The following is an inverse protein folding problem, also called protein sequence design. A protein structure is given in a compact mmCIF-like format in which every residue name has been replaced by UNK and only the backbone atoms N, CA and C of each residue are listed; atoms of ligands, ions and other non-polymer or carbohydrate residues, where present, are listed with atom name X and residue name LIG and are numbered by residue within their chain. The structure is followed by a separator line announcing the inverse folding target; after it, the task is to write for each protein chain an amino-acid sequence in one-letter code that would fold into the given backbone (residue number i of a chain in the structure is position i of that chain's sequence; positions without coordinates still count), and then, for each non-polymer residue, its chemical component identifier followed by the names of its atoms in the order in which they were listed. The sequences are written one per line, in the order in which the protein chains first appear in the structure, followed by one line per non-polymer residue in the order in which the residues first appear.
data_IF_832555008868
#
_entry.id   IF_832555008868
#
_cell.length_a   1.000
_cell.length_b   1.000
_cell.length_c   1.000
_cell.angle_alpha   90.00
_cell.angle_beta   90.00
_cell.angle_gamma   90.00
#
_symmetry.space_group_name_H-M   'P 1'
#
loop_
_entity.id
_entity.type
_entity.pdbx_description
1 polymer ?
#
# COMPACT_ATOMS: atom_id res chain seq x y z
N UNK A 1 10.61 -3.54 8.25
CA UNK A 1 9.49 -3.13 8.42
C UNK A 1 8.65 -2.66 7.07
N UNK A 2 7.48 -3.42 6.32
CA UNK A 2 7.25 -3.05 5.11
C UNK A 2 6.24 -1.52 5.60
N UNK A 3 6.18 -1.16 3.93
CA UNK A 3 5.28 0.14 3.84
C UNK A 3 4.11 -0.26 4.42
N UNK A 4 3.36 -1.25 4.26
CA UNK A 4 1.92 -1.83 4.53
C UNK A 4 2.06 -1.26 5.85
N UNK A 5 2.81 -1.79 6.91
CA UNK A 5 2.75 -1.78 8.78
C UNK A 5 2.74 -0.34 9.15
N UNK A 6 3.45 0.91 8.43
CA UNK A 6 3.06 2.29 8.63
C UNK A 6 1.95 3.10 8.10
N UNK A 7 1.37 2.12 7.41
CA UNK A 7 0.00 2.66 6.81
C UNK A 7 -1.00 2.54 7.78
N UNK A 8 -0.75 0.78 8.00
CA UNK A 8 -1.56 0.74 9.55
C UNK A 8 -1.96 1.38 10.49
N UNK A 9 -0.46 1.86 10.90
CA UNK A 9 -0.25 2.92 12.01
C UNK A 9 -1.24 4.31 11.94
N UNK A 10 -1.31 4.54 10.65
CA UNK A 10 -1.82 6.13 9.81
C UNK A 10 -3.46 5.10 9.76
N UNK A 11 -3.90 4.43 10.28
CA UNK A 11 -5.56 3.96 10.34
C UNK A 11 -5.70 3.80 8.56
N UNK A 12 -4.86 3.25 7.89
CA UNK A 12 -4.83 3.24 6.36
C UNK A 12 -4.63 1.59 5.96
N UNK A 13 -5.55 0.82 5.59
CA UNK A 13 -5.40 -0.40 5.33
C UNK A 13 -5.17 -0.76 4.23
N UNK A 14 -4.21 -1.14 3.82
CA UNK A 14 -3.71 -1.77 2.42
C UNK A 14 -2.94 -3.44 2.87
N UNK A 15 -3.48 -3.93 1.64
CA UNK A 15 -3.05 -5.44 1.61
C UNK A 15 -1.63 -5.23 1.02
N UNK A 16 -0.85 -5.79 1.69
CA UNK A 16 0.79 -6.32 1.21
C UNK A 16 1.27 -7.80 1.01
N UNK A 17 1.84 -7.70 0.17
CA UNK A 17 2.52 -9.78 -0.69
C UNK A 17 2.14 -9.62 -1.98
N UNK A 18 2.12 -11.38 -1.84
CA UNK A 18 1.96 -11.15 -3.25
C UNK A 18 0.41 -11.69 -3.64
N UNK A 19 -0.81 -11.36 -2.81
CA UNK A 19 -1.96 -11.40 -3.26
C UNK A 19 -2.41 -12.83 -3.87
N UNK A 20 -2.00 -13.46 -3.91
CA UNK A 20 -2.25 -14.78 -3.99
C UNK A 20 -2.27 -14.90 -5.48
N UNK A 21 -0.95 -13.95 -6.20
CA UNK A 21 -0.98 -13.81 -7.16
C UNK A 21 0.60 -14.04 -7.62
N UNK A 22 1.31 -15.28 -6.99
CA UNK A 22 2.88 -15.80 -6.85
C UNK A 22 3.50 -15.61 -8.93
N UNK A 23 2.85 -16.39 -9.79
CA UNK A 23 3.46 -16.15 -11.01
C UNK A 23 3.48 -14.33 -11.65
N UNK A 24 2.46 -13.42 -11.47
CA UNK A 24 2.59 -12.29 -11.67
C UNK A 24 3.40 -11.40 -11.26
N UNK A 25 3.82 -11.84 -9.57
CA UNK A 25 5.16 -11.33 -9.11
C UNK A 25 6.17 -11.50 -9.61
N UNK A 26 6.14 -12.84 -9.95
CA UNK A 26 7.88 -13.21 -10.66
C UNK A 26 7.95 -12.68 -11.97
N UNK A 27 6.87 -12.32 -13.00
CA UNK A 27 6.62 -12.05 -14.47
C UNK A 27 6.94 -10.17 -13.98
N UNK A 28 7.13 -10.09 -12.56
CA UNK A 28 7.32 -8.43 -12.30
C UNK A 28 8.63 -8.53 -11.28
N UNK A 29 9.47 -9.43 -11.61
CA UNK A 29 10.63 -9.49 -11.03
C UNK A 29 10.48 -8.83 -9.53
N UNK A 30 9.55 -8.40 -8.89
CA UNK A 30 9.15 -8.17 -6.88
C UNK A 30 8.57 -9.05 -6.04
N UNK A 31 9.26 -9.55 -5.30
CA UNK A 31 8.68 -10.39 -3.89
C UNK A 31 7.24 -10.21 -3.59
N UNK A 32 7.51 -8.95 -3.49
CA UNK A 32 5.92 -8.51 -3.00
C UNK A 32 5.24 -7.19 -3.86
N UNK A 33 3.97 -6.71 -3.39
CA UNK A 33 3.55 -5.13 -3.67
C UNK A 33 2.52 -4.57 -2.48
N UNK A 34 2.32 -3.23 -2.47
CA UNK A 34 1.46 -3.09 -1.72
C UNK A 34 0.34 -2.45 -2.76
N UNK A 35 -0.93 -2.69 -2.22
CA UNK A 35 -2.77 -2.67 -3.02
C UNK A 35 -3.64 -2.10 -1.94
N UNK A 36 -3.76 -0.84 -2.86
CA UNK A 36 -4.67 -0.14 -2.17
C UNK A 36 -6.19 -0.51 -2.83
N UNK A 37 -7.30 -0.92 -2.62
CA UNK A 37 -8.40 -1.17 -3.04
C UNK A 37 -9.59 -0.46 -3.00
N UNK A 38 -9.56 0.35 -3.89
CA UNK A 38 -10.72 1.58 -3.93
C UNK A 38 -12.05 1.12 -4.19
N UNK A 39 -13.35 1.27 -3.44
CA UNK A 39 -14.34 0.75 -3.48
C UNK A 39 -15.79 1.78 -3.88
N UNK A 40 -16.98 1.68 -4.14
CA UNK A 40 -17.61 3.01 -4.19
C UNK A 40 -18.02 3.59 -3.08
N UNK A 41 -17.74 3.14 -1.81
CA UNK A 41 -17.94 3.84 -0.52
C UNK A 41 -16.48 4.53 -0.33
N UNK A 42 -15.86 4.79 -0.83
CA UNK A 42 -14.36 5.14 -0.37
C UNK A 42 -14.66 6.94 -0.94
N UNK A 43 -13.97 7.67 -0.25
CA UNK A 43 -13.88 8.84 -0.53
C UNK A 43 -12.43 9.86 -1.24
N UNK A 44 -12.63 10.80 -1.67
CA UNK A 44 -11.18 11.89 -2.27
C UNK A 44 -10.55 11.68 -0.75
N UNK A 45 -10.82 12.06 0.48
CA UNK A 45 -10.13 12.54 1.51
C UNK A 45 -9.23 11.31 2.00
N UNK A 46 -9.55 9.94 1.78
CA UNK A 46 -9.04 8.43 2.22
C UNK A 46 -7.88 8.57 0.86
N UNK A 47 -8.44 8.50 0.04
CA UNK A 47 -7.48 8.92 -0.75
C UNK A 47 -6.24 10.00 -1.15
N UNK A 48 -6.18 10.97 -0.77
CA UNK A 48 -5.70 12.26 0.31
C UNK A 48 -4.52 11.56 0.95
N UNK A 49 -5.45 10.76 2.30
CA UNK A 49 -4.64 10.24 3.23
C UNK A 49 -3.95 8.85 2.84
N UNK A 50 -4.56 8.11 2.26
CA UNK A 50 -3.19 7.72 1.12
C UNK A 50 -1.77 8.13 0.42
N UNK A 51 -2.40 8.77 0.04
CA UNK A 51 -0.90 9.40 -1.04
C UNK A 51 0.33 10.48 0.11
N UNK A 52 -0.51 11.29 1.20
CA UNK A 52 0.27 11.84 2.22
C UNK A 52 1.25 10.74 3.09
N UNK A 53 0.26 9.78 3.70
CA UNK A 53 1.00 8.48 4.37
C UNK A 53 1.94 7.90 3.51
N UNK A 54 1.94 7.32 2.29
CA UNK A 54 3.20 7.15 1.61
C UNK A 54 4.03 8.33 1.19
N UNK A 55 3.92 9.59 1.22
CA UNK A 55 4.92 10.48 1.07
C UNK A 55 5.58 10.40 2.22
N UNK A 56 4.79 10.39 3.43
CA UNK A 56 5.82 10.53 4.55
C UNK A 56 6.77 9.26 5.19
N UNK A 57 6.13 8.11 4.62
CA UNK A 57 6.76 7.02 4.60
C UNK A 57 8.41 7.05 4.12
N UNK A 58 8.07 7.59 2.40
CA UNK A 58 9.17 7.96 1.50
C UNK A 58 10.29 8.72 2.28
N UNK A 59 9.80 9.83 2.81
CA UNK A 59 10.79 10.54 3.51
C UNK A 59 11.42 9.82 4.77
N UNK A 60 10.78 9.36 5.59
CA UNK A 60 11.01 8.27 6.87
C UNK A 60 12.10 7.42 6.55
N UNK A 61 11.90 6.66 5.34
CA UNK A 61 12.64 5.61 5.02
C UNK A 61 13.80 5.75 4.03
N UNK A 62 13.32 6.75 3.46
CA UNK A 62 14.65 7.47 1.91
C UNK A 62 15.45 8.15 3.02
#
# INVERSE_FOLDING_TARGET
MTSGVFLDNYGIAVRTGHHCAMPLMAYYNVPAMCRASIAMYNTHEEVDRLVTGLKRIHHLLG
#
